data_IF_932486141812
#
_entry.id   IF_932486141812
#
_cell.length_a   1.000
_cell.length_b   1.000
_cell.length_c   1.000
_cell.angle_alpha   90.00
_cell.angle_beta   90.00
_cell.angle_gamma   90.00
#
_symmetry.space_group_name_H-M   'P 1'
#
loop_
_entity.id
_entity.type
_entity.pdbx_description
1 polymer ?
#
# COMPACT_ATOMS: atom_id res chain seq x y z
N UNK A 1 -21.93 -8.92 -22.30
CA UNK A 1 -21.50 -7.81 -21.58
C UNK A 1 -20.70 -6.35 -21.74
N UNK A 2 -20.96 -5.39 -21.65
CA UNK A 2 -20.31 -4.77 -21.82
C UNK A 2 -18.76 -4.53 -21.11
N UNK A 3 -17.80 -4.47 -21.74
CA UNK A 3 -16.82 -4.04 -21.04
C UNK A 3 -16.41 -2.36 -20.85
N UNK A 4 -16.62 -2.20 -19.32
CA UNK A 4 -16.50 -0.69 -19.03
C UNK A 4 -15.11 -0.48 -18.89
N UNK A 5 -14.81 0.64 -19.85
CA UNK A 5 -13.10 0.99 -20.06
C UNK A 5 -13.05 1.52 -18.84
N UNK A 6 -11.91 0.91 -18.21
CA UNK A 6 -11.28 0.85 -16.84
C UNK A 6 -10.15 2.89 -17.68
N UNK A 7 -10.74 3.68 -16.46
CA UNK A 7 -10.41 4.69 -16.13
C UNK A 7 -8.91 4.99 -15.64
N UNK A 8 -8.19 4.94 -16.69
CA UNK A 8 -6.53 4.95 -16.27
C UNK A 8 -5.97 6.26 -15.52
N UNK A 9 -5.57 6.52 -14.36
CA UNK A 9 -4.78 7.40 -13.77
C UNK A 9 -3.57 7.16 -13.23
N UNK A 10 -2.48 8.31 -14.11
CA UNK A 10 -1.00 8.36 -13.82
C UNK A 10 -0.75 8.81 -12.73
N UNK A 11 -0.10 8.37 -11.72
CA UNK A 11 0.33 9.36 -10.80
C UNK A 11 1.99 9.16 -10.18
N UNK A 12 2.37 10.29 -9.57
CA UNK A 12 3.90 10.40 -9.53
C UNK A 12 4.19 9.41 -8.29
N UNK A 13 5.39 8.39 -8.46
CA UNK A 13 5.66 7.75 -7.22
C UNK A 13 5.50 8.16 -5.97
N UNK A 14 5.91 9.35 -5.57
CA UNK A 14 6.22 10.43 -4.84
C UNK A 14 5.14 10.31 -4.05
N UNK A 15 3.65 10.56 -5.35
CA UNK A 15 2.20 11.14 -4.08
C UNK A 15 1.78 10.01 -3.87
N UNK A 16 1.94 8.41 -4.65
CA UNK A 16 1.07 7.39 -4.25
C UNK A 16 2.08 6.41 -3.02
N UNK A 17 3.26 6.97 -2.87
CA UNK A 17 4.42 6.67 -1.97
C UNK A 17 3.56 7.40 -0.35
N UNK A 18 3.24 8.87 -0.22
CA UNK A 18 2.65 9.31 0.58
C UNK A 18 1.67 9.31 1.20
N UNK A 19 0.52 9.10 -0.11
CA UNK A 19 -0.76 8.31 0.05
C UNK A 19 -0.66 6.83 1.09
N UNK A 20 0.60 6.34 0.66
CA UNK A 20 0.09 4.93 1.22
C UNK A 20 0.96 5.11 2.64
N UNK A 21 1.81 5.88 2.95
CA UNK A 21 2.53 6.05 4.35
C UNK A 21 1.20 6.54 5.36
N UNK A 22 0.26 7.71 4.64
CA UNK A 22 -0.61 7.87 5.01
C UNK A 22 -1.78 6.77 5.88
N UNK A 23 -1.78 5.97 5.17
CA UNK A 23 -2.82 5.19 5.11
C UNK A 23 -2.11 4.37 5.98
N UNK A 24 -1.02 3.51 6.18
CA UNK A 24 -0.17 2.76 6.95
C UNK A 24 -0.21 3.26 8.26
N UNK A 25 0.08 5.36 8.66
CA UNK A 25 0.02 5.70 9.69
C UNK A 25 -1.37 5.82 10.83
N UNK A 26 -2.25 5.96 9.20
CA UNK A 26 -3.49 5.97 10.09
C UNK A 26 -4.32 4.87 10.99
N UNK A 27 -3.78 3.56 10.71
CA UNK A 27 -4.37 2.29 10.64
C UNK A 27 -3.03 1.86 11.78
N UNK A 28 -2.43 2.66 12.63
CA UNK A 28 -1.35 2.34 13.33
C UNK A 28 0.17 1.36 13.64
N UNK A 29 0.12 2.07 12.12
CA UNK A 29 1.60 1.56 11.97
C UNK A 29 2.58 2.86 12.40
N UNK A 30 3.95 2.50 12.99
CA UNK A 30 5.02 3.60 13.03
C UNK A 30 5.59 4.25 11.70
N UNK A 31 5.72 5.59 11.72
CA UNK A 31 6.42 6.48 10.77
C UNK A 31 7.42 5.75 9.86
N UNK A 32 8.47 5.28 10.97
CA UNK A 32 9.69 4.06 10.11
C UNK A 32 9.54 3.17 9.41
N UNK A 33 8.23 1.97 9.76
CA UNK A 33 7.83 1.02 9.20
C UNK A 33 7.18 1.36 8.03
N UNK A 34 6.21 2.86 8.10
CA UNK A 34 5.56 2.77 6.92
C UNK A 34 6.21 3.40 6.05
N UNK A 35 7.15 4.04 6.06
CA UNK A 35 8.16 4.61 5.01
C UNK A 35 9.10 3.35 4.10
N UNK A 36 9.19 1.89 5.04
CA UNK A 36 9.81 0.78 4.27
C UNK A 36 8.85 -0.04 3.81
N UNK A 37 7.92 -0.34 4.31
CA UNK A 37 6.75 -0.81 3.64
C UNK A 37 6.07 0.05 2.01
N UNK A 38 5.72 1.08 2.49
CA UNK A 38 5.62 1.99 1.02
C UNK A 38 7.02 2.36 0.22
N UNK A 39 7.92 2.09 0.69
CA UNK A 39 8.88 2.06 -0.28
C UNK A 39 8.97 0.68 -1.14
N UNK A 40 8.93 -0.38 -0.38
CA UNK A 40 8.65 -1.83 -1.05
C UNK A 40 7.82 -1.91 -1.79
N UNK A 41 6.81 -1.54 -1.65
CA UNK A 41 5.39 -0.95 -2.33
C UNK A 41 5.60 -0.70 -4.01
N UNK A 42 5.96 0.45 -3.72
CA UNK A 42 6.12 1.37 -5.00
C UNK A 42 7.55 0.52 -5.90
N UNK A 43 8.38 0.07 -5.00
CA UNK A 43 9.33 -0.61 -5.45
C UNK A 43 8.68 -1.48 -6.57
N UNK A 44 7.92 -2.27 -6.39
CA UNK A 44 7.12 -3.75 -7.22
C UNK A 44 5.94 -3.16 -8.31
N UNK A 45 5.58 -1.63 -7.68
CA UNK A 45 4.81 -1.12 -8.96
C UNK A 45 5.78 -0.51 -9.77
N UNK A 46 6.69 -0.02 -9.57
CA UNK A 46 7.77 0.28 -10.97
C UNK A 46 8.32 -0.69 -11.37
N UNK A 47 8.53 -1.60 -11.31
CA UNK A 47 9.21 -2.67 -11.81
C UNK A 47 8.08 -3.77 -12.63
N UNK A 48 6.74 -3.49 -12.73
CA UNK A 48 5.56 -4.46 -13.28
C UNK A 48 5.10 -4.98 -12.44
N UNK A 49 5.34 -5.22 -11.04
CA UNK A 49 5.46 -6.48 -10.76
C UNK A 49 3.81 -5.92 -9.32
N UNK A 50 2.71 -5.88 -10.21
CA UNK A 50 1.60 -5.17 -9.51
C UNK A 50 1.42 -6.56 -8.48
N UNK A 51 1.01 -7.81 -8.52
CA UNK A 51 0.78 -8.31 -7.76
C UNK A 51 1.05 -8.33 -6.38
N UNK A 52 2.78 -7.39 -6.28
CA UNK A 52 3.09 -6.97 -4.88
C UNK A 52 3.49 -5.58 -4.79
N UNK A 53 2.79 -4.59 -5.28
CA UNK A 53 2.71 -3.54 -5.22
C UNK A 53 1.46 -2.98 -4.74
N UNK A 54 1.22 -1.74 -4.88
CA UNK A 54 0.20 -0.95 -4.33
C UNK A 54 -0.96 -1.65 -4.23
N UNK A 55 -1.11 -2.41 -4.50
CA UNK A 55 -2.46 -3.16 -4.52
C UNK A 55 -2.95 -4.21 -3.83
N UNK A 56 -1.54 -4.66 -2.75
CA UNK A 56 -1.55 -5.14 -1.45
C UNK A 56 -2.45 -4.09 -0.33
N UNK A 57 -2.47 -3.12 -0.61
CA UNK A 57 -2.93 -2.01 1.01
C UNK A 57 -4.46 -2.86 1.69
N UNK A 58 -5.40 -2.66 0.47
CA UNK A 58 -6.80 -3.49 1.00
C UNK A 58 -6.56 -4.08 1.66
N UNK A 59 -5.54 -5.19 1.20
CA UNK A 59 -5.43 -6.54 2.06
C UNK A 59 -4.78 -6.59 2.99
N UNK A 60 -3.82 -5.50 3.37
CA UNK A 60 -3.30 -5.53 4.65
C UNK A 60 -4.17 -4.36 5.51
N UNK A 61 -4.92 -3.39 5.18
CA UNK A 61 -5.76 -3.17 5.85
C UNK A 61 -6.81 -3.87 6.65
N UNK A 62 -7.28 -4.43 5.94
CA UNK A 62 -8.10 -5.79 6.16
C UNK A 62 -7.74 -6.61 7.54
N UNK A 63 -6.67 -6.99 7.14
CA UNK A 63 -5.86 -8.01 7.87
C UNK A 63 -5.79 -7.34 9.69
N UNK A 64 -4.97 -6.43 9.66
CA UNK A 64 -4.83 -5.19 10.78
C UNK A 64 -6.12 -4.56 11.21
N UNK A 65 -7.43 -4.12 10.73
CA UNK A 65 -8.46 -4.03 10.93
C UNK A 65 -9.24 -5.59 11.82
N UNK A 66 -8.61 -6.44 11.55
CA UNK A 66 -8.98 -8.16 11.76
C UNK A 66 -7.79 -8.65 13.05
N UNK A 67 -6.93 -7.77 13.71
CA UNK A 67 -6.61 -8.21 14.50
C UNK A 67 -5.49 -9.42 14.31
N UNK A 68 -5.49 -10.11 12.93
CA UNK A 68 -4.32 -11.29 12.51
C UNK A 68 -3.11 -10.31 11.76
N UNK A 69 -2.69 -9.31 11.86
CA UNK A 69 -1.76 -8.39 12.18
C UNK A 69 -1.58 -7.27 12.71
N UNK A 70 -0.71 -7.59 13.48
CA UNK A 70 -0.31 -6.48 14.57
C UNK A 70 0.45 -4.97 13.55
N UNK A 71 -0.17 -4.18 13.77
CA UNK A 71 0.29 -2.55 13.44
C UNK A 71 1.76 -2.26 13.87
N UNK A 72 1.98 -2.40 15.18
CA UNK A 72 3.08 -1.70 16.17
C UNK A 72 4.10 -2.90 16.24
N UNK A 73 3.77 -3.76 15.59
CA UNK A 73 4.68 -5.33 15.77
C UNK A 73 6.40 -4.95 16.28
N UNK A 74 7.55 -5.08 17.11
CA UNK A 74 8.82 -5.01 16.89
C UNK A 74 9.54 -6.44 16.48
N UNK A 75 10.08 -6.76 15.48
CA UNK A 75 10.52 -8.21 15.60
C UNK A 75 11.39 -8.51 16.97
#
# INVERSE_FOLDING_TARGET
MAEQSQEIHHLKPSDLESLIQGILIGNGVSQEQAVTVARCLIMADLRGVDTHGSNRIPSYMKRVRQKVLDPAAVP
#
